data_IF_526820881419
#
_entry.id   IF_526820881419
#
_cell.length_a   1.000
_cell.length_b   1.000
_cell.length_c   1.000
_cell.angle_alpha   90.00
_cell.angle_beta   90.00
_cell.angle_gamma   90.00
#
_symmetry.space_group_name_H-M   'P 1'
#
loop_
_entity.id
_entity.type
_entity.pdbx_description
1 polymer ?
#
# COMPACT_ATOMS: atom_id res chain seq x y z
N UNK A 1 14.08 -29.45 -16.70
CA UNK A 1 14.63 -28.89 -15.52
C UNK A 1 15.48 -27.46 -15.58
N UNK A 2 16.69 -27.99 -16.71
CA UNK A 2 17.38 -26.56 -17.77
C UNK A 2 16.96 -25.60 -17.88
N UNK A 3 16.01 -25.56 -18.62
CA UNK A 3 15.14 -24.33 -19.12
C UNK A 3 14.34 -23.09 -17.84
N UNK A 4 13.82 -24.16 -16.84
CA UNK A 4 13.38 -23.40 -15.60
C UNK A 4 14.76 -22.79 -15.20
N UNK A 5 15.51 -23.41 -14.66
CA UNK A 5 17.14 -23.15 -14.18
C UNK A 5 17.86 -21.89 -14.54
N UNK A 6 17.07 -21.78 -16.28
CA UNK A 6 17.79 -20.58 -16.73
C UNK A 6 17.25 -19.26 -16.72
N UNK A 7 15.39 -19.49 -16.69
CA UNK A 7 15.11 -18.66 -16.47
C UNK A 7 15.32 -18.01 -14.70
N UNK A 8 15.40 -19.03 -14.00
CA UNK A 8 15.43 -18.32 -12.53
C UNK A 8 16.75 -17.40 -12.53
N UNK A 9 18.34 -18.30 -13.12
CA UNK A 9 18.95 -17.50 -13.05
C UNK A 9 19.06 -16.35 -13.82
N UNK A 10 18.56 -16.07 -15.21
CA UNK A 10 18.06 -14.75 -15.71
C UNK A 10 17.44 -13.45 -14.92
N UNK A 11 16.38 -13.93 -14.27
CA UNK A 11 15.60 -13.27 -13.25
C UNK A 11 16.59 -12.89 -12.26
N UNK A 12 17.60 -14.21 -11.20
CA UNK A 12 18.83 -13.65 -10.32
C UNK A 12 19.47 -12.34 -10.98
N UNK A 13 19.90 -12.55 -12.33
CA UNK A 13 20.99 -11.85 -12.92
C UNK A 13 20.46 -10.35 -13.47
N UNK A 14 18.85 -9.91 -13.58
CA UNK A 14 17.92 -8.70 -13.37
C UNK A 14 17.58 -8.81 -11.77
N UNK A 15 18.30 -8.93 -10.96
CA UNK A 15 18.05 -8.87 -9.58
C UNK A 15 19.61 -8.34 -9.18
N UNK A 16 20.29 -8.65 -9.72
CA UNK A 16 22.11 -7.85 -9.31
C UNK A 16 21.79 -6.50 -9.69
N UNK A 17 21.68 -5.35 -8.14
CA UNK A 17 22.19 -4.37 -8.37
C UNK A 17 22.99 -3.94 -9.29
N UNK A 18 22.28 -3.00 -9.91
CA UNK A 18 23.61 -2.23 -11.21
C UNK A 18 24.41 -1.54 -10.50
N UNK A 19 25.71 -2.30 -9.98
CA UNK A 19 26.34 -1.56 -9.06
C UNK A 19 27.63 -1.31 -10.33
N UNK A 20 27.61 0.19 -10.90
CA UNK A 20 28.35 0.81 -11.67
C UNK A 20 27.92 1.96 -12.22
N UNK A 21 26.47 2.43 -12.30
CA UNK A 21 26.35 3.62 -12.28
C UNK A 21 27.12 4.70 -11.94
N UNK A 22 28.53 4.93 -12.15
CA UNK A 22 29.26 5.63 -11.35
C UNK A 22 28.02 7.60 -11.11
N UNK A 23 28.15 7.74 -10.09
CA UNK A 23 27.63 9.06 -9.85
C UNK A 23 28.07 9.93 -10.67
N UNK A 24 27.60 10.87 -11.44
CA UNK A 24 27.62 11.64 -11.83
C UNK A 24 28.53 12.47 -10.62
N UNK A 25 30.33 12.98 -11.13
CA UNK A 25 31.05 13.41 -10.23
C UNK A 25 30.37 14.72 -9.41
N UNK A 26 30.04 14.97 -8.37
CA UNK A 26 29.66 15.79 -7.90
C UNK A 26 30.81 16.71 -7.55
N UNK A 27 30.69 18.29 -8.91
CA UNK A 27 31.63 19.00 -8.57
C UNK A 27 31.93 19.32 -7.09
N UNK A 28 33.04 19.40 -6.76
CA UNK A 28 33.23 19.41 -4.85
C UNK A 28 32.66 20.09 -4.54
N UNK A 29 31.81 20.66 -3.85
CA UNK A 29 31.12 21.71 -3.19
C UNK A 29 32.48 22.37 -2.11
N UNK A 30 32.62 23.77 -3.12
CA UNK A 30 33.58 24.37 -2.42
C UNK A 30 33.82 24.47 -0.84
N UNK A 31 34.40 23.98 0.12
CA UNK A 31 34.20 23.87 1.59
C UNK A 31 34.00 25.31 1.53
N UNK A 32 32.62 25.83 2.78
CA UNK A 32 33.05 27.01 2.84
C UNK A 32 32.05 27.89 2.09
N UNK A 33 31.18 26.96 1.22
CA UNK A 33 30.28 27.95 0.68
C UNK A 33 29.24 28.43 1.14
N UNK A 34 28.06 29.08 1.12
CA UNK A 34 26.86 30.13 1.17
C UNK A 34 25.70 28.99 0.31
N UNK A 35 24.99 27.69 1.31
CA UNK A 35 24.20 26.69 1.08
C UNK A 35 22.78 27.35 0.77
N UNK A 36 22.30 27.40 -0.81
CA UNK A 36 21.14 28.42 -0.92
C UNK A 36 20.02 26.92 -0.98
N UNK A 37 18.97 27.14 -0.96
CA UNK A 37 17.97 26.19 -0.27
C UNK A 37 16.86 26.73 -0.82
N UNK A 38 16.14 26.36 -1.56
CA UNK A 38 14.84 26.71 -2.50
C UNK A 38 13.52 26.26 -1.52
N UNK A 39 12.83 27.32 -1.30
CA UNK A 39 11.63 27.02 -0.07
C UNK A 39 10.86 27.64 -1.13
N UNK A 40 10.39 27.00 -2.68
CA UNK A 40 9.29 26.95 -3.27
C UNK A 40 8.13 26.41 -2.82
N UNK A 41 6.75 26.93 -3.42
CA UNK A 41 5.67 25.98 -3.66
C UNK A 41 5.08 25.75 -2.17
N UNK A 42 3.72 24.86 -1.90
CA UNK A 42 3.46 24.55 -0.97
C UNK A 42 4.57 23.75 0.29
N UNK A 43 4.32 24.51 1.38
CA UNK A 43 5.02 23.71 2.56
C UNK A 43 4.36 22.54 3.03
N UNK A 44 4.63 21.25 2.28
CA UNK A 44 4.31 19.64 2.60
C UNK A 44 5.63 18.99 3.37
N UNK A 45 5.48 17.68 3.81
CA UNK A 45 6.47 17.17 4.84
C UNK A 45 7.70 16.63 3.93
N UNK A 46 7.14 16.69 2.83
CA UNK A 46 8.42 15.71 1.67
C UNK A 46 9.51 17.11 1.44
N UNK A 47 9.14 18.64 1.40
CA UNK A 47 9.76 19.75 1.67
C UNK A 47 10.82 19.76 3.15
N UNK A 48 9.99 19.29 3.77
CA UNK A 48 10.88 19.12 5.35
C UNK A 48 11.96 18.50 5.14
N UNK A 49 11.65 16.80 5.10
CA UNK A 49 12.34 15.97 4.32
C UNK A 49 13.34 16.78 3.70
N UNK A 50 13.22 17.22 2.50
CA UNK A 50 14.71 18.02 1.74
C UNK A 50 15.40 19.00 2.82
N UNK A 51 14.78 19.46 3.02
CA UNK A 51 15.19 20.60 3.81
C UNK A 51 16.23 20.25 5.34
N UNK A 52 15.92 19.15 5.68
CA UNK A 52 16.50 18.74 7.12
C UNK A 52 17.85 18.20 6.29
N UNK A 53 18.21 17.39 4.72
CA UNK A 53 19.29 16.50 4.25
C UNK A 53 19.96 18.06 4.04
N UNK A 54 18.73 18.69 3.17
CA UNK A 54 19.92 20.36 2.48
C UNK A 54 20.67 20.76 3.98
N UNK A 55 20.22 20.73 5.22
CA UNK A 55 21.07 21.64 6.34
C UNK A 55 22.27 20.40 6.59
N UNK A 56 21.66 18.73 6.61
CA UNK A 56 22.44 18.10 7.56
C UNK A 56 23.76 18.11 5.74
N UNK A 57 23.42 18.84 4.71
CA UNK A 57 24.79 18.67 3.45
C UNK A 57 25.33 19.80 3.80
N UNK A 58 24.70 20.63 4.11
CA UNK A 58 25.34 22.09 4.51
C UNK A 58 26.60 22.20 6.01
N UNK A 59 25.78 20.97 7.09
CA UNK A 59 27.71 20.81 7.80
C UNK A 59 28.23 19.92 7.01
N UNK A 60 27.85 19.02 6.71
CA UNK A 60 29.05 18.24 5.96
C UNK A 60 29.74 19.13 4.86
N UNK A 61 29.43 19.96 4.49
CA UNK A 61 30.03 20.90 3.61
C UNK A 61 30.62 21.68 4.16
N UNK A 62 30.43 22.10 5.38
CA UNK A 62 31.26 23.30 6.41
C UNK A 62 30.78 24.57 5.82
N UNK A 63 29.34 24.62 5.39
CA UNK A 63 28.40 25.96 4.97
C UNK A 63 29.02 27.12 5.50
N UNK A 64 29.44 28.46 5.22
CA UNK A 64 29.62 29.41 6.08
C UNK A 64 28.26 30.10 6.54
N UNK A 65 27.13 30.28 5.50
CA UNK A 65 26.06 30.10 5.93
C UNK A 65 24.63 29.57 5.24
N UNK A 66 23.78 29.00 5.65
CA UNK A 66 22.35 28.67 4.94
C UNK A 66 21.21 29.95 4.66
N UNK A 67 21.14 29.76 3.19
CA UNK A 67 20.12 30.71 2.56
C UNK A 67 18.89 29.87 2.28
N UNK A 68 17.54 30.35 2.80
CA UNK A 68 16.35 29.82 2.45
C UNK A 68 15.71 30.96 1.42
N UNK A 69 15.79 30.71 0.25
CA UNK A 69 15.11 31.20 -0.86
C UNK A 69 13.55 30.82 -1.15
N UNK A 70 13.10 31.93 -0.13
CA UNK A 70 11.68 31.81 -0.13
C UNK A 70 10.66 32.58 -1.40
N UNK A 71 9.74 31.65 -1.76
CA UNK A 71 8.72 31.66 -2.76
C UNK A 71 7.96 31.03 -2.32
N UNK A 72 6.50 31.16 -1.25
CA UNK A 72 5.51 30.55 -1.02
C UNK A 72 4.50 31.17 -0.37
N UNK A 73 3.15 30.50 -0.91
CA UNK A 73 1.99 30.85 -0.22
C UNK A 73 1.73 30.31 1.25
N UNK A 74 1.95 29.17 1.51
CA UNK A 74 2.86 28.60 2.64
C UNK A 74 1.91 27.27 2.62
N UNK A 75 1.50 26.19 3.43
CA UNK A 75 1.37 25.11 4.03
C UNK A 75 0.79 24.24 5.09
N UNK A 76 1.21 23.12 5.63
CA UNK A 76 0.91 22.71 6.62
C UNK A 76 1.91 23.13 7.67
N UNK A 77 0.79 23.39 8.88
CA UNK A 77 1.67 24.43 10.34
C UNK A 77 2.59 23.49 10.83
N UNK A 78 2.42 21.95 10.59
CA UNK A 78 3.16 21.29 11.79
C UNK A 78 4.86 20.89 10.70
N UNK A 79 4.65 21.00 9.55
CA UNK A 79 6.00 21.13 8.86
C UNK A 79 6.27 22.39 9.23
N UNK A 80 5.65 23.59 8.88
CA UNK A 80 6.06 24.86 9.18
C UNK A 80 7.05 24.78 10.52
N UNK A 81 6.51 24.49 11.70
CA UNK A 81 7.24 24.45 13.03
C UNK A 81 8.01 23.47 12.60
N UNK A 82 8.32 22.54 12.27
CA UNK A 82 9.70 21.92 12.46
C UNK A 82 10.68 21.92 11.54
N UNK A 83 10.41 23.00 10.19
CA UNK A 83 11.18 23.36 9.53
C UNK A 83 11.47 25.22 10.79
N UNK A 84 11.51 25.74 11.36
CA UNK A 84 11.57 26.61 12.15
C UNK A 84 12.15 25.56 13.20
N UNK A 85 12.18 24.66 13.90
CA UNK A 85 12.96 24.26 14.97
C UNK A 85 14.22 24.01 14.14
N UNK A 86 14.66 23.23 12.96
CA UNK A 86 15.68 22.86 11.96
C UNK A 86 16.52 24.64 11.72
N UNK A 87 16.23 25.44 11.72
CA UNK A 87 16.46 26.73 11.68
C UNK A 87 16.87 27.02 12.87
N UNK A 88 16.22 27.06 14.03
CA UNK A 88 16.85 27.22 15.58
C UNK A 88 18.17 26.23 16.21
N UNK A 89 17.86 25.42 15.43
CA UNK A 89 18.83 24.12 15.90
C UNK A 89 20.16 23.95 15.30
N UNK A 90 20.41 24.54 13.88
CA UNK A 90 21.78 24.60 13.66
C UNK A 90 22.59 25.47 14.15
N UNK A 91 24.00 25.49 14.53
CA UNK A 91 24.74 26.43 14.35
C UNK A 91 25.69 27.26 13.21
N UNK A 92 24.92 26.96 11.97
CA UNK A 92 25.45 27.57 10.84
C UNK A 92 24.31 28.55 10.59
N UNK A 93 24.77 30.10 10.62
CA UNK A 93 24.33 31.55 9.93
C UNK A 93 22.84 30.92 9.18
N UNK A 94 21.56 31.23 9.65
CA UNK A 94 20.50 31.25 8.71
C UNK A 94 20.11 32.27 8.21
N UNK A 95 20.02 33.20 6.95
CA UNK A 95 19.46 33.80 5.91
C UNK A 95 18.40 33.68 5.16
N UNK A 96 16.90 34.09 5.29
CA UNK A 96 15.69 34.10 4.88
C UNK A 96 15.76 35.11 3.60
N UNK A 97 15.82 34.57 2.83
CA UNK A 97 15.21 35.73 1.21
C UNK A 97 14.07 35.71 0.57
N UNK A 98 13.27 36.19 1.00
CA UNK A 98 11.99 36.49 0.31
C UNK A 98 11.69 37.05 -1.06
N UNK A 99 12.00 35.98 -1.81
CA UNK A 99 12.30 36.82 -3.37
C UNK A 99 10.89 36.87 -4.07
N UNK A 100 9.77 36.69 -3.69
CA UNK A 100 8.13 37.11 -3.61
C UNK A 100 7.08 37.16 -3.27
N UNK A 101 6.86 36.05 -2.38
CA UNK A 101 5.57 35.48 -0.90
C UNK A 101 6.82 34.51 -0.61
N UNK A 102 6.36 35.00 1.41
CA UNK A 102 6.26 34.57 2.14
C UNK A 102 4.97 34.39 2.75
N UNK A 103 3.98 33.97 2.54
CA UNK A 103 2.54 34.14 2.94
C UNK A 103 2.26 32.46 3.96
N UNK A 104 1.45 32.88 4.92
CA UNK A 104 0.70 31.73 5.77
C UNK A 104 2.43 30.96 6.70
N UNK A 105 2.44 30.01 6.58
CA UNK A 105 3.59 29.39 7.12
C UNK A 105 4.91 29.49 6.50
N UNK A 106 4.91 29.91 5.32
CA UNK A 106 6.19 30.74 5.08
C UNK A 106 6.80 32.27 5.38
N UNK A 107 5.90 32.58 6.03
CA UNK A 107 6.43 33.72 7.05
C UNK A 107 6.82 33.44 8.42
N UNK A 108 6.14 32.48 9.23
CA UNK A 108 6.64 31.46 10.05
C UNK A 108 8.31 31.17 9.69
N UNK A 109 8.14 30.50 8.86
CA UNK A 109 9.82 30.19 8.42
C UNK A 109 10.74 30.99 8.54
N UNK A 110 10.53 31.98 7.81
CA UNK A 110 10.99 33.29 7.55
C UNK A 110 11.56 34.06 8.65
N UNK A 111 11.02 34.67 9.33
CA UNK A 111 10.27 34.90 10.96
C UNK A 111 11.59 34.08 11.48
N UNK A 112 11.96 32.75 11.54
CA UNK A 112 12.34 31.86 12.31
C UNK A 112 14.00 32.43 12.28
N UNK A 113 14.45 32.59 10.77
CA UNK A 113 15.51 32.90 10.20
C UNK A 113 16.46 34.34 10.78
N UNK A 114 17.72 34.04 11.89
CA UNK A 114 17.98 35.79 11.97
C UNK A 114 18.33 36.54 11.35
N UNK A 115 18.88 36.42 10.33
CA UNK A 115 18.93 37.34 9.34
C UNK A 115 17.85 36.96 8.20
N UNK A 116 17.09 38.42 7.65
CA UNK A 116 16.02 38.11 6.89
C UNK A 116 16.09 39.59 6.17
N UNK A 117 15.68 39.44 4.89
CA UNK A 117 15.86 40.21 3.71
C UNK A 117 14.53 39.79 2.90
N UNK A 118 14.08 41.04 1.94
CA UNK A 118 13.10 40.90 1.11
C UNK A 118 13.81 41.43 -0.50
N UNK A 119 12.74 41.03 -1.70
CA UNK A 119 12.75 41.57 -3.04
C UNK A 119 12.05 42.53 -2.94
N UNK A 120 12.24 43.50 -3.81
CA UNK A 120 11.17 44.44 -4.41
C UNK A 120 9.77 44.10 -4.47
N UNK A 121 9.05 44.45 -4.34
CA UNK A 121 7.72 43.90 -4.49
C UNK A 121 7.15 42.71 -3.98
N UNK A 122 8.61 42.40 -3.00
CA UNK A 122 8.15 40.63 -2.00
C UNK A 122 6.67 41.50 -1.02
N UNK A 123 6.20 39.94 -0.55
CA UNK A 123 5.13 40.16 0.87
C UNK A 123 5.50 39.04 1.65
N UNK A 124 5.31 39.22 2.90
CA UNK A 124 4.76 38.75 4.07
C UNK A 124 4.04 38.52 5.02
N UNK A 125 3.39 37.43 5.34
CA UNK A 125 2.51 37.71 6.77
C UNK A 125 1.30 36.96 6.13
N UNK A 126 0.14 37.26 6.32
CA UNK A 126 -1.38 36.85 6.32
C UNK A 126 -1.35 34.94 6.52
N UNK A 127 -0.94 34.72 8.34
CA UNK A 127 -0.66 33.61 8.58
C UNK A 127 -1.79 32.98 9.70
N UNK A 128 -2.87 33.05 9.22
CA UNK A 128 -4.38 32.60 9.91
C UNK A 128 -4.22 31.14 9.58
N UNK A 129 -4.50 30.33 10.55
CA UNK A 129 -4.73 28.91 10.26
C UNK A 129 -6.21 28.73 10.34
N UNK A 130 -6.19 27.91 8.68
CA UNK A 130 -7.43 27.89 8.31
C UNK A 130 -7.88 26.04 8.24
N UNK A 131 -8.89 25.94 7.96
CA UNK A 131 -9.19 24.07 7.64
C UNK A 131 -9.13 23.66 6.22
N UNK A 132 -9.33 22.49 6.21
CA UNK A 132 -9.22 22.15 4.85
C UNK A 132 -10.73 22.62 4.07
N UNK A 133 -11.66 23.19 4.55
CA UNK A 133 -12.79 23.75 3.95
C UNK A 133 -12.74 25.64 3.53
N UNK A 134 -11.51 26.06 4.20
CA UNK A 134 -11.54 27.44 4.25
C UNK A 134 -11.71 28.02 5.17
N UNK A 135 -12.22 27.38 5.95
CA UNK A 135 -12.98 28.21 7.60
C UNK A 135 -11.54 28.49 8.58
N UNK A 136 -12.03 29.17 9.39
CA UNK A 136 -11.09 29.56 10.29
C UNK A 136 -10.93 28.00 11.27
N UNK A 137 -9.55 27.81 12.05
CA UNK A 137 -9.41 26.75 12.58
C UNK A 137 -9.58 27.00 14.52
N UNK A 138 -10.16 25.95 15.07
CA UNK A 138 -11.00 26.04 16.48
C UNK A 138 -9.71 27.08 17.09
N UNK A 139 -10.19 28.04 17.71
CA UNK A 139 -9.98 29.10 18.53
C UNK A 139 -8.38 28.78 19.51
N UNK A 140 -8.48 27.66 19.84
CA UNK A 140 -7.19 27.10 20.61
C UNK A 140 -6.25 26.54 19.38
N UNK A 141 -6.49 26.19 18.34
CA UNK A 141 -5.20 26.31 17.39
C UNK A 141 -4.89 27.48 16.92
N UNK A 142 -5.27 28.63 16.92
CA UNK A 142 -5.24 29.81 16.24
C UNK A 142 -4.86 30.33 17.78
N UNK A 143 -4.69 29.99 18.76
CA UNK A 143 -4.03 30.55 20.39
C UNK A 143 -2.84 30.18 20.09
N UNK A 144 -2.69 28.68 20.02
CA UNK A 144 -1.89 27.90 20.11
C UNK A 144 -0.51 28.54 18.84
N UNK A 145 -0.89 28.91 17.87
CA UNK A 145 -0.03 28.99 16.46
C UNK A 145 0.49 30.67 16.30
N UNK A 146 -0.24 31.23 16.97
CA UNK A 146 -0.31 32.82 17.49
C UNK A 146 0.81 32.85 18.33
N UNK A 147 0.89 31.70 19.46
CA UNK A 147 2.22 32.24 20.57
C UNK A 147 3.34 31.69 19.76
N UNK A 148 3.17 30.46 19.34
CA UNK A 148 4.34 29.90 18.17
C UNK A 148 5.10 31.42 17.10
N UNK A 149 4.16 31.78 16.25
CA UNK A 149 4.88 32.59 15.52
C UNK A 149 5.44 33.88 16.30
N UNK A 150 4.92 34.40 17.56
CA UNK A 150 5.01 35.15 18.70
C UNK A 150 7.11 34.91 19.27
N UNK A 151 6.70 33.44 19.26
CA UNK A 151 8.06 33.19 20.11
C UNK A 151 9.06 32.96 18.98
N UNK A 152 8.81 33.00 17.69
CA UNK A 152 9.70 32.79 16.35
C UNK A 152 10.32 34.54 16.07
N UNK A 153 9.34 35.38 16.44
CA UNK A 153 9.59 36.75 16.66
C UNK A 153 10.44 37.55 17.39
N UNK A 154 9.96 37.37 19.17
CA UNK A 154 10.88 37.03 20.09
C UNK A 154 12.16 36.92 20.20
N UNK A 155 12.64 35.48 19.51
CA UNK A 155 13.74 34.86 19.35
C UNK A 155 14.65 35.87 18.74
N UNK A 156 14.35 35.99 17.30
CA UNK A 156 14.84 37.01 16.93
C UNK A 156 15.04 38.54 16.51
N UNK A 157 14.32 39.14 18.05
CA UNK A 157 14.23 40.52 17.89
C UNK A 157 13.22 41.46 16.56
N UNK A 158 12.02 40.37 16.81
CA UNK A 158 11.34 40.93 15.93
C UNK A 158 9.96 41.88 16.03
N UNK A 159 9.42 42.40 16.05
CA UNK A 159 7.97 43.37 16.30
C UNK A 159 6.56 42.43 16.58
N UNK A 160 6.92 41.52 17.51
CA UNK A 160 5.46 40.56 18.31
C UNK A 160 4.24 40.65 17.95
N UNK A 161 3.89 42.08 18.11
CA UNK A 161 2.70 43.06 17.73
C UNK A 161 2.54 42.81 15.92
N UNK A 162 3.43 43.07 15.65
CA UNK A 162 2.62 42.94 13.45
C UNK A 162 3.16 41.59 13.34
N UNK A 163 4.03 40.64 14.01
CA UNK A 163 3.54 39.27 13.89
C UNK A 163 2.45 38.57 14.40
N UNK A 164 2.06 38.65 15.76
CA UNK A 164 0.54 38.18 15.77
C UNK A 164 -0.38 38.94 15.43
N UNK A 165 -0.30 40.40 14.43
CA UNK A 165 -1.88 40.39 13.67
C UNK A 165 -1.48 40.04 11.91
N UNK A 166 0.00 39.02 11.85
CA UNK A 166 -0.68 38.10 10.57
C UNK A 166 -1.54 37.30 11.39
N UNK A 167 -1.64 36.46 12.58
CA UNK A 167 -1.84 35.08 12.70
C UNK A 167 -3.71 35.78 13.19
N UNK A 168 -4.01 36.82 14.10
CA UNK A 168 -5.15 37.06 14.34
C UNK A 168 -5.86 38.13 13.91
N UNK A 169 -6.71 38.31 13.18
CA UNK A 169 -7.31 39.45 12.45
C UNK A 169 -8.25 40.29 13.35
N UNK A 170 -8.35 39.91 15.16
CA UNK A 170 -8.52 40.81 15.72
C UNK A 170 -7.89 41.65 16.86
N UNK A 171 -6.41 41.40 16.26
CA UNK A 171 -5.32 42.35 16.55
C UNK A 171 -5.31 44.31 16.11
N UNK A 172 -5.71 45.06 16.67
CA UNK A 172 -5.43 46.13 15.77
C UNK A 172 -4.07 46.89 16.05
N UNK A 173 -3.49 46.99 15.22
CA UNK A 173 -2.34 48.08 15.12
C UNK A 173 -2.69 49.15 13.82
N UNK A 174 -2.92 50.14 15.05
CA UNK A 174 -2.65 51.58 14.09
C UNK A 174 -1.91 51.96 13.13
N UNK A 175 -2.44 52.62 11.64
CA UNK A 175 -1.15 52.74 10.71
C UNK A 175 -1.08 51.95 10.18
N UNK A 176 -1.55 50.46 10.51
CA UNK A 176 -0.67 49.67 9.49
C UNK A 176 -2.34 48.48 9.20
N UNK A 177 -3.10 48.15 9.91
CA UNK A 177 -4.39 47.50 9.44
C UNK A 177 -5.00 48.24 10.38
N UNK A 178 -6.62 47.65 9.70
CA UNK A 178 -8.20 47.55 10.66
C UNK A 178 -8.21 46.37 11.27
N UNK A 179 -9.59 46.40 12.29
CA UNK A 179 -10.06 45.29 12.81
C UNK A 179 -10.53 44.75 11.91
N UNK A 180 -10.13 43.33 11.79
CA UNK A 180 -11.10 41.81 10.96
C UNK A 180 -9.61 41.80 9.17
N UNK A 181 -8.90 42.03 9.70
CA UNK A 181 -7.51 42.11 8.25
C UNK A 181 -6.48 41.53 9.27
N UNK A 182 -6.10 40.91 8.45
CA UNK A 182 -4.67 40.32 8.68
C UNK A 182 -3.52 41.20 8.19
N UNK A 183 -2.12 40.72 8.64
CA UNK A 183 -1.32 41.94 8.61
C UNK A 183 -0.71 40.85 7.75
N UNK A 184 -0.13 41.63 5.99
CA UNK A 184 0.43 41.13 5.36
C UNK A 184 1.23 42.41 4.76
N UNK A 185 2.50 42.46 4.59
CA UNK A 185 3.14 43.85 4.54
C UNK A 185 3.81 43.54 3.03
N UNK A 186 3.80 44.62 2.40
CA UNK A 186 5.34 44.67 1.38
C UNK A 186 6.44 44.74 1.77
N UNK A 187 7.85 44.77 0.82
CA UNK A 187 8.59 45.01 1.64
C UNK A 187 9.33 46.27 2.18
N UNK A 188 8.29 47.49 1.81
CA UNK A 188 8.81 48.69 2.22
C UNK A 188 8.15 48.94 3.70
N UNK A 189 6.83 47.65 3.84
CA UNK A 189 6.05 48.18 4.95
C UNK A 189 6.94 47.74 6.05
N UNK A 190 7.63 45.82 5.84
CA UNK A 190 7.86 45.26 6.71
C UNK A 190 9.43 45.50 6.97
N UNK A 191 10.25 46.74 6.22
CA UNK A 191 11.45 47.39 6.96
C UNK A 191 10.85 48.77 7.48
N UNK A 192 9.36 49.41 7.11
CA UNK A 192 9.44 50.38 8.37
C UNK A 192 8.74 50.11 9.63
N UNK A 193 8.15 48.62 9.89
CA UNK A 193 7.58 48.55 10.99
C UNK A 193 8.89 47.34 11.56
N UNK A 194 10.27 47.42 11.12
CA UNK A 194 11.28 46.69 11.61
C UNK A 194 11.46 45.03 11.54
N UNK A 195 10.47 44.23 11.26
CA UNK A 195 10.36 43.44 10.47
C UNK A 195 11.47 42.31 9.96
N UNK A 196 11.97 43.16 8.48
CA UNK A 196 13.11 42.71 8.02
C UNK A 196 14.03 43.65 8.26
N UNK A 197 15.50 43.13 8.17
CA UNK A 197 16.76 43.97 7.84
C UNK A 197 16.98 44.63 7.04
N UNK A 198 16.02 44.72 5.63
CA UNK A 198 16.16 45.47 4.40
C UNK A 198 15.90 45.02 2.91
N UNK A 199 15.66 45.60 1.98
CA UNK A 199 15.26 45.01 0.85
C UNK A 199 16.34 45.24 -0.16
N UNK A 200 16.68 44.35 -0.87
CA UNK A 200 17.87 43.75 -1.88
C UNK A 200 17.38 43.40 -3.34
N UNK A 201 18.02 43.98 -4.45
CA UNK A 201 17.75 43.60 -5.52
C UNK A 201 17.65 42.31 -6.02
N UNK A 202 18.23 41.61 -5.41
CA UNK A 202 18.29 40.29 -5.40
C UNK A 202 19.49 39.44 -4.26
N UNK A 203 19.34 38.55 -4.18
CA UNK A 203 20.18 37.57 -3.56
C UNK A 203 21.44 38.37 -3.41
N UNK A 204 22.21 38.25 -4.18
CA UNK A 204 23.84 38.39 -4.42
C UNK A 204 23.81 39.90 -3.74
N UNK A 205 22.98 40.57 -3.73
CA UNK A 205 22.96 42.20 -3.29
C UNK A 205 22.71 41.97 -1.32
N UNK A 206 22.10 41.17 -1.37
CA UNK A 206 21.32 41.13 0.12
C UNK A 206 22.72 40.06 0.76
N UNK A 207 23.67 39.00 0.27
CA UNK A 207 24.57 38.59 0.61
C UNK A 207 25.52 38.98 1.00
N UNK A 208 25.73 40.17 0.03
CA UNK A 208 27.38 41.18 -0.05
C UNK A 208 26.51 41.79 1.53
N UNK A 209 25.34 42.34 1.40
CA UNK A 209 25.21 42.99 2.79
C UNK A 209 25.62 42.12 4.00
N UNK A 210 25.26 41.00 4.20
CA UNK A 210 25.29 40.11 5.34
C UNK A 210 26.72 39.28 5.22
N UNK A 211 27.97 40.11 4.68
CA UNK A 211 29.33 39.61 4.68
C UNK A 211 29.34 38.37 4.38
N UNK A 212 28.80 38.21 2.73
CA UNK A 212 28.68 36.69 1.89
C UNK A 212 29.56 37.55 0.96
N UNK A 213 29.08 38.44 0.48
CA UNK A 213 29.57 38.82 -1.03
C UNK A 213 31.09 37.61 -1.65
N UNK A 214 31.78 37.43 -1.53
CA UNK A 214 32.97 37.16 -1.69
C UNK A 214 32.72 35.41 -2.08
N UNK A 215 31.63 34.78 -0.98
CA UNK A 215 31.74 33.60 -1.25
C UNK A 215 30.92 32.78 -2.28
N UNK A 216 31.50 31.81 -2.54
CA UNK A 216 30.33 30.85 -3.82
C UNK A 216 29.14 30.27 -2.96
N UNK A 217 28.29 30.54 -4.05
CA UNK A 217 26.80 30.17 -3.75
C UNK A 217 27.01 28.49 -4.05
N UNK A 218 25.82 27.62 -3.37
CA UNK A 218 26.30 26.37 -3.96
C UNK A 218 24.31 26.03 -3.47
N UNK A 219 24.08 26.29 -4.60
CA UNK A 219 22.43 25.91 -4.90
C UNK A 219 21.88 24.43 -4.54
N UNK A 220 21.09 24.05 -3.58
CA UNK A 220 20.60 22.91 -3.70
C UNK A 220 19.77 22.29 -4.53
N UNK A 221 20.23 21.13 -5.16
CA UNK A 221 19.47 20.89 -6.30
C UNK A 221 18.86 19.32 -5.88
N UNK A 222 17.62 19.10 -5.76
CA UNK A 222 16.91 17.85 -5.33
C UNK A 222 17.90 16.90 -6.44
N UNK A 223 18.40 15.63 -5.53
CA UNK A 223 18.93 14.63 -6.36
C UNK A 223 17.54 13.69 -7.31
N UNK A 224 17.91 12.84 -8.57
CA UNK A 224 16.53 12.32 -8.74
C UNK A 224 16.26 11.13 -8.20
N UNK A 225 17.04 10.69 -7.16
CA UNK A 225 15.87 10.18 -6.25
C UNK A 225 14.61 10.64 -5.54
N UNK A 226 15.10 11.68 -5.06
CA UNK A 226 14.20 12.76 -4.36
C UNK A 226 13.07 13.26 -5.07
N UNK A 227 13.62 13.44 -6.87
CA UNK A 227 12.30 14.27 -8.05
C UNK A 227 11.69 12.81 -8.11
N UNK A 228 12.23 11.71 -8.11
CA UNK A 228 11.19 10.56 -8.66
C UNK A 228 10.78 10.53 -6.60
N UNK A 229 11.26 10.43 -5.80
CA UNK A 229 10.30 10.05 -4.52
C UNK A 229 9.05 11.28 -4.58
N UNK A 230 9.36 12.57 -4.79
CA UNK A 230 8.39 13.47 -4.75
C UNK A 230 7.14 13.50 -5.87
N UNK A 231 7.69 12.41 -7.24
CA UNK A 231 6.25 12.41 -8.51
C UNK A 231 5.53 10.98 -7.27
N UNK A 232 6.58 10.08 -6.98
CA UNK A 232 5.81 8.32 -6.42
C UNK A 232 5.00 9.01 -5.20
N UNK A 233 4.74 9.81 -4.79
CA UNK A 233 4.11 10.10 -3.44
C UNK A 233 3.36 11.26 -3.68
N UNK A 234 3.01 11.89 -4.92
CA UNK A 234 1.82 12.41 -5.34
C UNK A 234 0.42 11.99 -5.25
N UNK A 235 -0.38 12.80 -4.58
CA UNK A 235 -1.87 12.43 -3.87
C UNK A 235 -2.94 11.24 -5.24
N UNK A 236 -2.00 11.36 -6.44
CA UNK A 236 -2.43 10.38 -7.82
C UNK A 236 -1.76 9.48 -8.15
N UNK A 237 -0.43 9.30 -7.74
CA UNK A 237 0.65 8.42 -7.51
C UNK A 237 0.44 7.46 -6.75
N UNK A 238 0.25 7.49 -5.37
CA UNK A 238 0.04 6.39 -4.67
C UNK A 238 -1.08 5.83 -4.65
N UNK A 239 -1.97 5.55 -5.07
CA UNK A 239 -3.27 4.82 -5.42
C UNK A 239 -3.15 3.98 -6.14
N UNK A 240 -2.26 4.81 -8.01
CA UNK A 240 -2.00 3.71 -9.09
C UNK A 240 -1.23 3.00 -8.79
N UNK A 241 -0.42 3.13 -8.29
CA UNK A 241 1.26 2.09 -7.69
C UNK A 241 0.72 0.99 -6.88
N UNK A 242 -0.28 1.17 -5.67
CA UNK A 242 -0.37 0.38 -5.14
C UNK A 242 -1.91 -0.85 -5.50
N UNK A 243 -2.62 -0.06 -6.77
CA UNK A 243 -3.40 -0.93 -7.58
C UNK A 243 -3.10 -1.64 -8.48
N UNK A 244 -1.83 -1.15 -9.77
CA UNK A 244 -0.69 -1.80 -10.27
C UNK A 244 -0.11 -2.81 -9.39
N UNK A 245 0.58 -2.53 -8.24
CA UNK A 245 0.69 -3.35 -7.61
C UNK A 245 0.03 -4.86 -7.28
N UNK A 246 -1.03 -4.44 -6.44
CA UNK A 246 -1.84 -5.96 -5.94
C UNK A 246 -2.65 -6.40 -7.24
N UNK A 247 -2.94 -5.54 -8.39
CA UNK A 247 -3.62 -6.42 -9.54
C UNK A 247 -2.34 -7.14 -10.42
N UNK A 248 -1.02 -6.86 -10.28
CA UNK A 248 0.11 -7.52 -11.33
C UNK A 248 0.34 -8.84 -10.20
N UNK A 249 0.37 -8.75 -9.38
CA UNK A 249 0.22 -10.09 -8.37
C UNK A 249 -0.83 -10.73 -8.07
N UNK A 250 -2.39 -10.25 -8.37
CA UNK A 250 -3.43 -10.99 -8.49
C UNK A 250 -3.40 -11.48 -9.44
N UNK A 251 -2.98 -11.16 -10.52
CA UNK A 251 -3.02 -11.79 -12.00
C UNK A 251 -2.25 -12.81 -12.53
N UNK A 252 -1.22 -12.74 -11.82
CA UNK A 252 -0.08 -14.12 -11.93
C UNK A 252 -0.62 -15.18 -10.75
N UNK A 253 -1.04 -14.72 -10.02
CA UNK A 253 -1.72 -16.09 -9.02
C UNK A 253 -2.70 -16.76 -9.57
N UNK A 254 -3.82 -15.44 -10.32
CA UNK A 254 -5.04 -16.74 -11.20
C UNK A 254 -4.75 -17.34 -12.87
N UNK A 255 -3.67 -16.54 -12.78
CA UNK A 255 -3.46 -16.74 -14.57
C UNK A 255 -1.79 -17.17 -14.57
N UNK A 256 -1.46 -18.19 -13.66
CA UNK A 256 0.34 -18.62 -13.31
C UNK A 256 0.80 -18.92 -14.67
N UNK A 257 2.33 -18.01 -14.98
CA UNK A 257 3.15 -18.63 -15.98
C UNK A 257 3.03 -17.47 -16.89
N UNK A 258 2.76 -16.23 -16.69
CA UNK A 258 2.80 -15.23 -17.55
C UNK A 258 3.35 -14.26 -16.79
N UNK A 259 4.43 -14.30 -16.02
CA UNK A 259 5.36 -13.19 -15.57
C UNK A 259 5.24 -11.98 -15.17
N UNK A 260 5.00 -11.76 -16.68
CA UNK A 260 5.09 -10.12 -17.14
C UNK A 260 4.58 -8.99 -16.05
N UNK A 261 2.98 -10.07 -15.71
CA UNK A 261 2.21 -9.07 -14.41
C UNK A 261 2.42 -8.63 -13.06
N UNK A 262 2.78 -10.00 -12.60
CA UNK A 262 3.59 -10.48 -11.28
C UNK A 262 4.57 -9.62 -11.24
N UNK A 263 6.45 -9.24 -11.96
CA UNK A 263 7.24 -8.05 -12.29
C UNK A 263 6.56 -6.74 -12.53
N UNK A 264 5.78 -6.55 -13.03
CA UNK A 264 4.84 -5.37 -13.05
C UNK A 264 4.25 -4.89 -11.46
N UNK A 265 3.42 -5.75 -11.10
CA UNK A 265 3.02 -5.62 -9.89
C UNK A 265 4.46 -5.09 -8.71
N UNK A 266 5.02 -6.49 -8.64
CA UNK A 266 6.24 -6.38 -7.96
C UNK A 266 7.37 -4.88 -8.01
N UNK A 267 7.14 -4.47 -8.69
CA UNK A 267 8.00 -3.40 -9.68
C UNK A 267 7.42 -2.28 -9.31
N UNK A 268 6.05 -2.08 -9.06
CA UNK A 268 5.14 -0.73 -8.66
C UNK A 268 5.24 -0.77 -7.08
N UNK A 269 5.05 -2.02 -6.47
CA UNK A 269 5.02 -1.71 -5.21
C UNK A 269 6.55 -1.59 -4.35
N UNK A 270 7.63 -2.18 -5.09
CA UNK A 270 9.17 -1.63 -4.89
C UNK A 270 9.35 -0.20 -5.07
N UNK A 271 8.95 0.64 -6.08
CA UNK A 271 8.65 1.70 -6.35
C UNK A 271 7.33 2.16 -5.22
N UNK A 272 6.63 2.39 -4.79
CA UNK A 272 5.75 2.52 -4.05
C UNK A 272 6.75 2.51 -2.12
N UNK A 273 7.44 1.91 -2.26
CA UNK A 273 8.17 1.69 -0.38
C UNK A 273 9.05 2.86 -1.02
N UNK A 274 10.35 2.56 -1.77
CA UNK A 274 11.23 2.93 -2.39
C UNK A 274 11.07 4.53 -2.25
N UNK A 275 9.63 4.90 -3.13
CA UNK A 275 9.39 6.17 -3.24
C UNK A 275 9.45 6.89 -1.44
N UNK A 276 8.60 6.29 -0.75
CA UNK A 276 8.19 6.96 0.51
C UNK A 276 9.66 6.83 1.32
N UNK A 277 10.50 5.99 0.82
CA UNK A 277 12.41 6.13 1.80
C UNK A 277 12.80 7.48 1.31
N UNK A 278 12.28 7.51 0.12
CA UNK A 278 13.45 8.72 -0.58
C UNK A 278 12.96 10.07 -0.30
N UNK A 279 11.43 10.00 -0.25
CA UNK A 279 10.90 11.30 0.24
C UNK A 279 10.74 11.21 1.83
N UNK A 280 11.33 10.33 2.67
CA UNK A 280 11.42 10.56 4.06
C UNK A 280 10.59 10.12 5.02
N UNK A 281 9.27 9.81 4.34
CA UNK A 281 7.86 9.25 5.01
C UNK A 281 7.98 8.01 5.19
N UNK A 282 9.04 7.02 5.00
CA UNK A 282 8.97 5.47 5.51
C UNK A 282 10.64 5.19 5.88
N UNK A 283 10.68 4.04 6.49
CA UNK A 283 12.33 3.75 6.81
C UNK A 283 11.85 2.29 6.69
N UNK A 284 13.62 1.44 7.05
CA UNK A 284 13.73 0.02 6.19
C UNK A 284 12.41 -1.07 7.18
N UNK A 285 11.61 -0.56 8.57
CA UNK A 285 10.99 -0.72 9.36
C UNK A 285 9.38 -1.30 8.89
N UNK A 286 8.85 -0.56 7.63
CA UNK A 286 7.64 -0.94 6.88
C UNK A 286 7.80 -1.78 6.09
N UNK A 287 9.15 -1.84 5.14
CA UNK A 287 9.91 -2.41 3.90
C UNK A 287 10.15 -4.19 4.94
N UNK A 288 10.73 -4.30 5.52
CA UNK A 288 11.21 -5.45 6.41
C UNK A 288 9.33 -6.10 6.97
N UNK A 289 8.24 -5.19 7.42
CA UNK A 289 7.38 -5.66 8.29
C UNK A 289 6.53 -5.86 6.98
N UNK A 290 6.54 -5.46 5.75
CA UNK A 290 5.73 -5.86 4.72
C UNK A 290 6.05 -7.13 3.85
N UNK A 291 7.66 -7.21 3.65
CA UNK A 291 8.84 -8.37 3.48
C UNK A 291 8.17 -9.88 4.21
N UNK A 292 8.20 -9.35 5.81
CA UNK A 292 7.50 -10.18 6.50
C UNK A 292 6.22 -10.72 6.40
N UNK A 293 5.42 -9.93 6.14
CA UNK A 293 4.16 -10.30 5.93
C UNK A 293 3.95 -11.22 4.70
N UNK A 294 5.06 -10.87 3.56
CA UNK A 294 4.71 -11.74 2.50
C UNK A 294 5.32 -13.08 2.64
N UNK A 295 6.30 -13.34 3.40
CA UNK A 295 6.93 -14.90 3.60
C UNK A 295 6.02 -15.56 4.50
N UNK A 296 4.78 -15.19 5.92
CA UNK A 296 3.89 -15.22 6.25
C UNK A 296 3.00 -15.66 5.55
N UNK A 297 2.48 -15.24 4.60
CA UNK A 297 1.58 -15.34 3.14
C UNK A 297 2.08 -16.69 2.22
N UNK A 298 3.04 -16.91 1.97
CA UNK A 298 3.60 -17.96 1.66
C UNK A 298 4.25 -19.37 2.60
N UNK A 299 4.00 -18.82 3.67
CA UNK A 299 3.86 -19.88 5.38
C UNK A 299 2.70 -20.87 5.46
N UNK A 300 2.14 -20.15 4.95
CA UNK A 300 0.64 -20.54 5.11
C UNK A 300 0.16 -21.35 3.94
N UNK A 301 0.53 -21.67 2.66
CA UNK A 301 0.35 -22.48 2.20
C UNK A 301 1.12 -23.42 2.05
N UNK A 302 2.12 -23.77 2.83
CA UNK A 302 3.12 -25.05 3.35
C UNK A 302 2.47 -25.34 4.96
N UNK A 303 1.85 -24.04 5.52
CA UNK A 303 1.81 -24.94 6.99
C UNK A 303 0.18 -25.11 6.74
N UNK A 304 -0.51 -26.17 6.66
CA UNK A 304 -1.94 -26.59 6.53
C UNK A 304 -3.04 -26.00 7.93
N UNK A 305 -2.38 -24.63 8.40
CA UNK A 305 -2.78 -24.31 9.25
C UNK A 305 -4.37 -23.97 9.23
N UNK A 306 -4.85 -23.25 10.54
CA UNK A 306 -5.95 -22.81 11.04
C UNK A 306 -6.75 -21.44 10.18
N UNK A 307 -5.43 -20.97 9.43
CA UNK A 307 -5.30 -19.50 8.68
C UNK A 307 -5.05 -18.51 9.49
N UNK A 308 -4.09 -18.36 10.72
CA UNK A 308 -3.79 -17.58 11.77
C UNK A 308 -2.33 -17.15 11.18
N UNK A 309 -1.74 -17.67 10.45
CA UNK A 309 0.00 -17.34 9.63
C UNK A 309 -0.58 -16.49 8.83
N UNK A 310 -1.75 -16.86 7.71
CA UNK A 310 -2.08 -15.90 6.99
C UNK A 310 -3.10 -15.11 7.54
N UNK A 311 -3.22 -14.77 8.34
CA UNK A 311 -3.92 -13.37 8.76
C UNK A 311 -3.04 -12.52 9.46
N UNK A 312 -2.16 -13.36 10.30
CA UNK A 312 -0.94 -12.23 10.43
C UNK A 312 -0.15 -11.69 9.00
N UNK A 313 0.26 -12.33 8.15
CA UNK A 313 0.44 -11.85 7.33
C UNK A 313 -0.52 -10.63 6.17
N UNK A 314 -1.28 -10.59 6.11
CA UNK A 314 -2.45 -10.09 6.04
C UNK A 314 -2.08 -8.56 6.42
N UNK A 315 -2.14 -8.82 7.76
CA UNK A 315 -2.08 -7.86 8.62
C UNK A 315 -0.32 -6.89 8.51
N UNK A 316 0.64 -7.61 8.66
CA UNK A 316 1.75 -7.42 8.15
C UNK A 316 2.00 -6.65 7.40
N UNK A 317 1.44 -7.09 5.76
CA UNK A 317 1.35 -6.57 4.82
C UNK A 317 0.67 -4.91 4.58
N UNK A 318 -0.46 -5.30 5.19
CA UNK A 318 -1.55 -3.84 5.54
C UNK A 318 -1.19 -2.98 6.16
N UNK A 319 -0.20 -3.43 7.32
CA UNK A 319 0.71 -2.27 8.25
C UNK A 319 2.02 -1.95 7.24
N UNK A 320 2.85 -2.53 6.64
CA UNK A 320 3.53 -2.42 6.20
C UNK A 320 3.71 -1.18 5.38
N UNK A 321 2.37 -0.84 4.34
CA UNK A 321 2.39 -0.40 3.72
C UNK A 321 1.37 1.23 4.24
N UNK A 322 0.89 0.81 5.25
CA UNK A 322 -0.04 2.11 5.82
C UNK A 322 1.43 3.24 6.69
N UNK A 323 1.99 2.25 6.77
CA UNK A 323 3.14 3.04 7.78
C UNK A 323 4.64 3.66 7.09
N UNK A 324 4.65 3.09 5.77
CA UNK A 324 5.27 4.15 5.15
C UNK A 324 4.25 4.83 4.05
N UNK A 325 3.03 5.16 4.56
CA UNK A 325 2.19 6.35 3.66
C UNK A 325 2.39 7.92 4.75
N UNK A 326 2.46 8.74 4.68
CA UNK A 326 2.84 10.08 5.26
C UNK A 326 1.90 10.10 6.01
N UNK A 327 0.79 10.35 5.43
CA UNK A 327 -0.89 10.24 6.28
C UNK A 327 -1.15 8.87 6.38
N UNK A 328 -2.04 8.19 7.19
CA UNK A 328 -1.88 6.93 7.80
C UNK A 328 -3.48 6.94 7.04
N UNK A 329 -4.77 8.08 6.97
CA UNK A 329 -5.91 8.37 7.28
C UNK A 329 -5.52 8.15 5.08
N UNK A 330 -4.74 8.82 4.66
CA UNK A 330 -4.66 8.70 3.41
C UNK A 330 -4.36 7.21 2.49
N UNK A 331 -3.28 6.60 3.08
CA UNK A 331 -2.62 5.24 3.04
C UNK A 331 -3.63 4.32 3.05
N UNK A 332 -4.02 4.31 4.00
CA UNK A 332 -5.55 3.80 4.24
C UNK A 332 -6.42 3.43 3.43
N UNK A 333 -7.04 5.40 3.23
CA UNK A 333 -8.00 5.00 1.96
C UNK A 333 -7.01 4.35 0.07
N UNK A 334 -6.07 4.52 0.25
CA UNK A 334 -5.49 4.55 -1.29
C UNK A 334 -5.15 2.80 -1.53
N UNK A 335 -4.87 2.07 0.07
CA UNK A 335 -4.47 0.32 0.09
C UNK A 335 -6.10 -0.01 0.21
N UNK A 336 -7.24 0.56 0.61
CA UNK A 336 -9.20 -0.31 0.71
C UNK A 336 -9.00 -0.44 -0.96
N UNK A 337 -8.76 0.96 -2.07
CA UNK A 337 -9.17 1.22 -2.92
C UNK A 337 -8.33 0.34 -4.25
N UNK A 338 -7.06 -0.13 -3.36
CA UNK A 338 -6.34 -0.74 -4.48
C UNK A 338 -6.72 -2.50 -3.87
N UNK A 339 -7.12 -2.58 -3.04
CA UNK A 339 -7.99 -4.13 -2.60
C UNK A 339 -9.25 -4.48 -3.53
N UNK A 340 -10.53 -3.31 -3.47
CA UNK A 340 -11.15 -3.60 -3.64
C UNK A 340 -10.93 -3.50 -5.31
N UNK A 341 -10.33 -2.74 -6.01
CA UNK A 341 -10.05 -3.26 -7.40
C UNK A 341 -9.53 -4.48 -7.70
N UNK A 342 -8.52 -4.48 -6.95
CA UNK A 342 -7.92 -6.09 -6.86
C UNK A 342 -8.98 -7.27 -7.13
N UNK A 343 -9.71 -7.32 -5.86
CA UNK A 343 -10.37 -8.07 -5.84
C UNK A 343 -11.53 -8.57 -7.13
N UNK A 344 -12.21 -7.27 -7.36
CA UNK A 344 -12.80 -7.19 -8.95
C UNK A 344 -12.25 -7.57 -9.84
N UNK A 345 -10.95 -6.91 -9.76
CA UNK A 345 -10.18 -7.52 -11.20
C UNK A 345 -10.01 -8.76 -10.91
N UNK A 346 -9.60 -9.63 -10.28
CA UNK A 346 -9.51 -10.90 -9.48
C UNK A 346 -10.41 -11.92 -9.68
N UNK A 347 -12.17 -11.47 -9.42
CA UNK A 347 -13.30 -12.09 -10.05
C UNK A 347 -13.64 -12.16 -11.26
N UNK A 348 -13.07 -11.13 -11.90
CA UNK A 348 -13.27 -11.07 -13.30
C UNK A 348 -12.27 -12.01 -14.12
N UNK A 349 -10.79 -11.67 -13.86
CA UNK A 349 -9.82 -12.93 -14.34
C UNK A 349 -10.12 -14.52 -13.69
N UNK A 350 -10.85 -14.63 -13.05
CA UNK A 350 -10.85 -16.31 -12.24
C UNK A 350 -12.42 -16.32 -13.16
N UNK A 351 -13.51 -15.80 -13.53
CA UNK A 351 -14.71 -15.98 -14.38
C UNK A 351 -14.05 -16.40 -15.76
N UNK A 352 -13.07 -15.60 -16.19
CA UNK A 352 -12.35 -16.16 -18.01
C UNK A 352 -11.88 -16.69 -18.11
N UNK A 353 -10.76 -16.88 -16.69
CA UNK A 353 -9.40 -17.45 -16.88
C UNK A 353 -9.11 -18.65 -15.83
N UNK A 354 -10.31 -18.99 -14.69
CA UNK A 354 -10.26 -19.73 -13.99
C UNK A 354 -9.97 -20.91 -14.48
N UNK A 355 -10.66 -21.11 -15.57
CA UNK A 355 -10.94 -22.79 -16.43
C UNK A 355 -9.90 -23.24 -17.20
N UNK A 356 -8.75 -22.45 -17.04
CA UNK A 356 -7.36 -22.28 -18.29
C UNK A 356 -6.23 -23.00 -17.26
N UNK A 357 -5.17 -24.22 -17.82
CA UNK A 357 -3.87 -24.36 -17.12
C UNK A 357 -4.29 -25.29 -16.17
N UNK A 358 -3.51 -24.66 -14.97
CA UNK A 358 -3.01 -25.50 -13.81
C UNK A 358 -4.41 -25.49 -12.70
N UNK A 359 -5.47 -25.09 -12.94
CA UNK A 359 -6.60 -25.02 -12.39
C UNK A 359 -7.43 -26.24 -12.54
N UNK A 360 -7.69 -26.73 -13.90
CA UNK A 360 -8.13 -27.42 -14.14
C UNK A 360 -7.57 -28.67 -13.88
N UNK A 361 -6.47 -28.89 -12.88
CA UNK A 361 -5.91 -30.72 -12.45
C UNK A 361 -6.87 -30.35 -10.68
N UNK A 362 -7.29 -29.25 -10.28
CA UNK A 362 -7.79 -29.16 -9.04
C UNK A 362 -9.18 -29.28 -9.14
N UNK A 363 -9.62 -28.74 -9.93
CA UNK A 363 -11.44 -28.56 -9.94
C UNK A 363 -11.74 -30.03 -10.61
N UNK A 364 -11.85 -31.04 -10.23
CA UNK A 364 -12.62 -31.99 -10.67
C UNK A 364 -13.84 -31.53 -11.46
N UNK A 365 -13.24 -31.69 -12.84
CA UNK A 365 -14.35 -31.46 -13.78
C UNK A 365 -15.21 -32.45 -14.49
N UNK A 366 -14.78 -33.59 -14.14
CA UNK A 366 -15.15 -34.64 -14.68
C UNK A 366 -15.88 -34.90 -13.76
N UNK A 367 -17.53 -34.21 -14.67
CA UNK A 367 -18.81 -35.17 -14.28
C UNK A 367 -18.98 -36.18 -15.16
N UNK A 368 -18.57 -37.26 -14.57
CA UNK A 368 -19.18 -38.53 -15.42
C UNK A 368 -20.34 -38.44 -16.21
N UNK A 369 -20.39 -38.04 -17.21
CA UNK A 369 -22.10 -38.07 -17.75
C UNK A 369 -21.86 -39.72 -18.62
N UNK A 370 -22.89 -40.15 -18.75
CA UNK A 370 -23.41 -41.23 -19.78
C UNK A 370 -23.14 -41.60 -20.84
N UNK A 371 -22.70 -40.81 -21.23
CA UNK A 371 -21.96 -40.38 -23.05
C UNK A 371 -20.38 -41.16 -22.80
N UNK A 372 -19.60 -41.23 -22.08
CA UNK A 372 -17.90 -41.52 -21.84
C UNK A 372 -17.80 -42.85 -21.38
N UNK A 373 -18.92 -43.90 -21.26
CA UNK A 373 -19.22 -45.44 -21.31
C UNK A 373 -18.66 -45.66 -19.69
N UNK A 374 -18.98 -44.70 -18.93
CA UNK A 374 -19.36 -45.73 -17.70
C UNK A 374 -20.94 -46.35 -17.91
N UNK A 375 -20.20 -47.90 -18.04
CA UNK A 375 -20.93 -49.21 -17.97
C UNK A 375 -21.59 -49.25 -16.12
N UNK A 376 -22.36 -49.08 -15.89
CA UNK A 376 -22.73 -49.28 -14.67
C UNK A 376 -22.18 -50.74 -14.35
N UNK A 377 -21.46 -51.74 -13.66
CA UNK A 377 -21.14 -53.20 -13.33
C UNK A 377 -22.40 -53.64 -13.42
N UNK A 378 -22.28 -54.69 -14.60
CA UNK A 378 -22.90 -55.16 -15.40
C UNK A 378 -24.39 -55.68 -14.87
N UNK A 379 -25.81 -54.90 -15.12
CA UNK A 379 -27.05 -54.82 -14.27
C UNK A 379 -27.04 -56.19 -14.24
N UNK A 380 -27.23 -57.19 -12.56
CA UNK A 380 -27.46 -58.52 -12.92
C UNK A 380 -28.85 -58.67 -12.55
N UNK A 381 -29.77 -57.47 -12.75
CA UNK A 381 -31.10 -57.06 -12.38
C UNK A 381 -32.28 -58.35 -13.43
N UNK A 382 -31.48 -59.19 -14.52
CA UNK A 382 -32.04 -60.35 -14.94
C UNK A 382 -31.65 -61.33 -13.78
N UNK A 383 -31.23 -61.45 -13.08
CA UNK A 383 -30.97 -62.68 -11.89
C UNK A 383 -32.41 -62.40 -10.71
N UNK A 384 -33.33 -61.14 -11.01
CA UNK A 384 -34.10 -60.95 -9.83
C UNK A 384 -34.78 -62.71 -9.83
N UNK A 385 -35.69 -62.62 -8.70
CA UNK A 385 -36.39 -63.21 -8.68
C UNK A 385 -36.25 -64.94 -8.88
N UNK A 386 -34.43 -65.22 -9.63
CA UNK A 386 -34.42 -65.86 -9.45
C UNK A 386 -33.82 -67.21 -8.31
N UNK A 387 -34.04 -68.50 -8.31
CA UNK A 387 -33.74 -69.37 -7.42
C UNK A 387 -32.92 -69.97 -7.46
N UNK A 388 -31.74 -70.22 -6.51
CA UNK A 388 -30.54 -71.21 -6.36
C UNK A 388 -30.16 -71.94 -5.07
N UNK A 389 -29.25 -72.28 -4.85
CA UNK A 389 -28.82 -72.97 -3.52
C UNK A 389 -27.57 -72.15 -3.09
N UNK A 390 -27.26 -72.37 -1.45
CA UNK A 390 -26.37 -71.24 -0.74
C UNK A 390 -25.39 -72.55 -0.73
N UNK A 391 -24.06 -71.89 -0.74
CA UNK A 391 -22.54 -73.11 -1.19
C UNK A 391 -22.24 -72.67 0.08
N UNK A 392 -22.12 -71.54 0.67
CA UNK A 392 -21.95 -71.88 2.53
C UNK A 392 -23.25 -70.83 3.28
N UNK A 393 -22.61 -71.11 4.41
CA UNK A 393 -24.05 -70.73 5.42
C UNK A 393 -23.93 -69.17 5.11
N UNK A 394 -25.13 -68.70 5.39
CA UNK A 394 -25.21 -67.16 5.15
C UNK A 394 -25.23 -66.60 6.44
N UNK A 395 -24.43 -65.69 7.25
CA UNK A 395 -24.59 -65.20 8.47
C UNK A 395 -23.70 -63.66 8.48
N UNK A 396 -24.58 -62.34 7.80
CA UNK A 396 -26.19 -62.57 6.66
C UNK A 396 -25.03 -62.77 5.15
N UNK A 397 -23.85 -62.26 5.40
CA UNK A 397 -23.08 -63.26 3.69
C UNK A 397 -22.57 -64.59 3.58
N UNK A 398 -22.46 -64.51 2.71
CA UNK A 398 -21.90 -65.70 1.80
C UNK A 398 -22.05 -66.29 0.36
N UNK A 399 -21.54 -67.30 0.06
CA UNK A 399 -21.79 -67.46 -1.59
C UNK A 399 -23.26 -68.36 -1.53
N UNK A 400 -23.90 -68.44 -2.80
CA UNK A 400 -24.88 -68.84 -2.94
C UNK A 400 -24.76 -69.28 -4.91
N UNK A 401 -25.12 -70.18 -5.45
CA UNK A 401 -25.26 -70.49 -6.66
C UNK A 401 -26.73 -70.47 -7.62
N UNK A 402 -26.62 -69.30 -8.50
CA UNK A 402 -27.86 -69.44 -9.75
C UNK A 402 -27.07 -69.58 -10.84
N UNK A 403 -28.34 -70.78 -11.64
CA UNK A 403 -27.86 -70.83 -12.85
C UNK A 403 -26.58 -71.51 -13.01
N UNK A 404 -25.76 -72.06 -12.12
CA UNK A 404 -24.83 -72.58 -12.05
C UNK A 404 -23.32 -71.88 -11.74
N UNK A 405 -23.56 -70.51 -11.60
CA UNK A 405 -22.58 -69.55 -10.83
C UNK A 405 -22.36 -69.44 -9.89
N UNK A 406 -21.29 -69.18 -9.00
CA UNK A 406 -21.16 -68.96 -7.87
C UNK A 406 -21.17 -67.25 -7.48
N UNK A 407 -21.74 -66.49 -6.43
CA UNK A 407 -22.61 -65.27 -6.23
C UNK A 407 -21.95 -64.85 -4.80
N UNK A 408 -21.59 -63.63 -4.24
CA UNK A 408 -21.78 -62.96 -3.35
C UNK A 408 -22.85 -62.72 -3.34
N UNK A 409 -23.76 -63.28 -1.67
CA UNK A 409 -24.85 -62.90 -1.29
C UNK A 409 -25.64 -62.47 0.11
N UNK A 410 -26.16 -61.47 0.31
CA UNK A 410 -26.54 -61.42 1.69
C UNK A 410 -27.89 -61.61 1.90
N UNK A 411 -28.04 -62.42 3.19
CA UNK A 411 -29.38 -62.87 3.48
C UNK A 411 -30.37 -61.97 4.00
N UNK A 412 -31.51 -61.63 3.75
CA UNK A 412 -32.83 -60.22 4.46
C UNK A 412 -32.42 -60.77 6.08
N UNK A 413 -31.64 -60.88 6.65
CA UNK A 413 -31.40 -60.70 8.01
C UNK A 413 -31.31 -62.47 8.96
N UNK A 414 -32.09 -63.20 7.98
CA UNK A 414 -31.74 -64.49 8.58
C UNK A 414 -30.72 -65.31 8.93
N UNK A 415 -30.22 -66.19 9.28
CA UNK A 415 -28.97 -67.54 9.08
C UNK A 415 -29.67 -68.53 8.27
N UNK A 416 -28.71 -68.65 7.07
CA UNK A 416 -29.26 -69.71 6.14
C UNK A 416 -28.17 -70.98 6.04
N UNK A 417 -28.77 -71.97 6.26
CA UNK A 417 -27.66 -73.14 6.51
C UNK A 417 -26.80 -73.22 4.79
N UNK A 418 -25.61 -74.26 5.06
CA UNK A 418 -25.65 -74.75 3.61
C UNK A 418 -26.96 -75.69 2.76
N UNK A 419 -26.90 -75.50 1.65
CA UNK A 419 -27.68 -76.28 0.55
C UNK A 419 -29.30 -76.05 0.88
N UNK A 420 -29.11 -74.55 1.25
CA UNK A 420 -30.74 -74.26 1.76
C UNK A 420 -31.23 -73.43 0.37
N UNK A 421 -32.05 -73.56 -0.22
CA UNK A 421 -32.91 -72.98 -1.33
C UNK A 421 -33.84 -71.83 -0.91
N UNK A 422 -33.02 -70.47 -1.88
CA UNK A 422 -32.72 -69.34 -2.20
C UNK A 422 -33.45 -68.34 -2.99
N UNK A 423 -33.79 -67.48 -2.86
CA UNK A 423 -34.33 -66.94 -4.25
C UNK A 423 -34.21 -65.65 -4.00
N UNK A 424 -33.21 -64.39 -5.41
CA UNK A 424 -33.05 -63.21 -5.10
C UNK A 424 -34.26 -62.13 -4.82
N UNK A 425 -34.16 -61.55 -4.24
CA UNK A 425 -35.35 -60.31 -3.97
C UNK A 425 -34.93 -58.75 -3.86
N UNK A 426 -33.29 -58.55 -4.16
CA UNK A 426 -32.91 -57.48 -4.67
C UNK A 426 -31.52 -57.35 -5.07
N UNK A 427 -30.99 -56.25 -6.10
CA UNK A 427 -29.86 -56.47 -6.85
C UNK A 427 -29.41 -54.97 -6.65
N UNK A 428 -28.54 -54.54 -5.48
CA UNK A 428 -27.61 -53.21 -5.85
C UNK A 428 -26.59 -52.96 -6.19
N UNK A 429 -26.49 -52.72 -7.27
CA UNK A 429 -24.76 -52.52 -7.90
C UNK A 429 -24.32 -54.34 -7.80
N UNK A 430 -23.56 -54.60 -7.05
CA UNK A 430 -22.93 -56.06 -6.78
C UNK A 430 -23.16 -56.62 -5.66
N UNK A 431 -24.05 -56.07 -4.89
CA UNK A 431 -25.11 -56.64 -3.71
C UNK A 431 -26.40 -57.42 -3.80
N UNK A 432 -25.87 -58.53 -4.00
CA UNK A 432 -27.71 -59.24 -4.07
C UNK A 432 -28.23 -59.62 -2.65
N UNK A 433 -29.14 -59.39 -2.40
CA UNK A 433 -29.91 -59.98 -1.65
C UNK A 433 -30.98 -61.06 -1.67
N UNK A 434 -30.71 -62.38 -0.82
CA UNK A 434 -31.63 -63.41 -1.11
C UNK A 434 -32.43 -63.65 0.28
N UNK A 435 -33.70 -64.38 -0.14
CA UNK A 435 -34.37 -64.89 1.14
C UNK A 435 -34.84 -66.17 0.91
N UNK A 436 -35.13 -67.27 1.35
CA UNK A 436 -35.77 -68.75 1.63
C UNK A 436 -36.58 -68.36 0.43
N UNK A 437 -36.75 -69.87 -0.32
CA UNK A 437 -37.64 -69.89 -1.45
C UNK A 437 -39.11 -70.42 -0.69
N UNK A 438 -39.19 -70.96 0.64
CA UNK A 438 -40.09 -71.78 1.01
C UNK A 438 -40.62 -71.09 2.31
N UNK A 439 -41.97 -70.15 2.21
CA UNK A 439 -42.59 -69.83 3.24
C UNK A 439 -42.95 -68.13 3.59
N UNK A 440 -44.40 -67.70 2.64
CA UNK A 440 -44.61 -66.62 3.53
C UNK A 440 -43.67 -64.92 3.79
N UNK A 441 -44.64 -64.04 2.57
CA UNK A 441 -45.31 -62.91 2.55
C UNK A 441 -45.04 -62.24 1.48
N UNK A 442 -46.19 -61.59 0.88
CA UNK A 442 -46.48 -60.36 -0.23
C UNK A 442 -46.31 -59.40 0.19
N UNK A 443 -44.86 -58.97 -0.17
CA UNK A 443 -45.05 -57.27 0.14
C UNK A 443 -44.04 -56.85 -1.89
N UNK A 444 -45.08 -56.68 -2.34
CA UNK A 444 -44.74 -55.74 -3.59
C UNK A 444 -44.19 -54.55 -3.00
N UNK A 445 -43.16 -54.16 -3.44
CA UNK A 445 -42.40 -53.10 -2.79
C UNK A 445 -42.40 -52.01 -4.23
N UNK A 446 -42.86 -50.97 -4.33
CA UNK A 446 -43.26 -50.24 -5.04
C UNK A 446 -41.91 -50.11 -6.03
N UNK A 447 -42.35 -50.17 -7.45
CA UNK A 447 -40.93 -49.63 -8.46
C UNK A 447 -40.94 -47.75 -8.07
N UNK A 448 -39.69 -47.06 -7.43
CA UNK A 448 -39.82 -46.19 -7.32
C UNK A 448 -39.22 -45.67 -9.42
N UNK A 449 -40.37 -45.24 -9.53
CA UNK A 449 -40.42 -44.41 -11.18
C UNK A 449 -39.51 -43.64 -11.19
N UNK A 450 -38.58 -43.64 -12.13
CA UNK A 450 -37.70 -42.83 -13.09
C UNK A 450 -38.43 -41.12 -12.55
N UNK A 451 -37.68 -40.36 -11.79
CA UNK A 451 -37.47 -38.78 -11.50
C UNK A 451 -36.36 -38.45 -12.98
N UNK A 452 -37.03 -38.83 -14.22
CA UNK A 452 -36.90 -38.30 -15.12
C UNK A 452 -37.39 -36.66 -15.76
N UNK A 453 -36.94 -35.91 -14.87
CA UNK A 453 -37.98 -34.24 -15.01
C UNK A 453 -37.24 -33.38 -14.17
N UNK A 454 -37.01 -32.29 -15.10
CA UNK A 454 -35.89 -31.17 -14.21
C UNK A 454 -34.37 -31.23 -14.13
N UNK A 455 -33.81 -30.94 -15.08
CA UNK A 455 -33.18 -29.31 -15.15
C UNK A 455 -32.38 -28.91 -16.93
N UNK A 456 -33.29 -28.19 -17.19
CA UNK A 456 -33.15 -27.27 -18.01
C UNK A 456 -31.65 -26.18 -17.71
#
# INVERSE_FOLDING_TARGET
MKRRFRCLIICLLMLLPFAGLSAPDAKAAAEGSVFVIPVENEIETGLTASLRRAFSLAEEEQARAIVLDIDTLGGRVDAAMEIGELIRSTEIPVIAFVQSKAISAGSYIAINAPQLAMAPGATIGAAEVRQSDGEQADPKVVAFWRAEMIAAAEHTGRDTKIVSGMVDRNVEIPGVKAKGELVSLSAEQAVAHKLVDGIFPDLKAALVHYGYGDVAMHVYQPTLSEQIGRFVTQPLVIPLLLVIGLMGLTWEIVVPGKLFPGVIGGASLALYFWGHMAAGFAGWESVILFAAGLVLMIAEIFVAGFGIVGALGVIALGSGVVLAAHDTSYGLKAMLLAIILSVVLGAVLFKYFGHLGMWKKIILTDQQEKADGYVPAKSNRHMLYQTGRTVTPLRPSGTAVFQGQRFDVVSEGSWLPVDAEVQIVLIEGTRIVVRPASGESNKVIPVLQDEEKEQK
#
